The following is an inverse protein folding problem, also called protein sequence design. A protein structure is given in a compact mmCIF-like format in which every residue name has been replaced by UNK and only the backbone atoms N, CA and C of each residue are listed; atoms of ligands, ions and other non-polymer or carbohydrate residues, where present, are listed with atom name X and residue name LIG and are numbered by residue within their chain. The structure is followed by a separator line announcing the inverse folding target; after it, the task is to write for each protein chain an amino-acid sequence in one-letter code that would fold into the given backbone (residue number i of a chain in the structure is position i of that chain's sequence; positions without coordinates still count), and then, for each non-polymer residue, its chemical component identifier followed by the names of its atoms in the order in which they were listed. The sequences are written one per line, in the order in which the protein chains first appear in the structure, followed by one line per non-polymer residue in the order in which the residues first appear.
data_IF_492877154933
#
_entry.id   IF_492877154933
#
_cell.length_a   1.000
_cell.length_b   1.000
_cell.length_c   1.000
_cell.angle_alpha   90.00
_cell.angle_beta   90.00
_cell.angle_gamma   90.00
#
_symmetry.space_group_name_H-M   'P 1'
#
loop_
_entity.id
_entity.type
_entity.pdbx_description
1 polymer ?
#
# COMPACT_ATOMS: atom_id res chain seq x y z
N UNK A 1 -15.61 -27.31 -24.01
CA UNK A 1 -16.04 -26.79 -22.57
C UNK A 1 -16.72 -28.21 -21.58
N UNK A 2 -16.16 -29.19 -21.59
CA UNK A 2 -16.55 -30.19 -20.12
C UNK A 2 -15.63 -31.02 -19.90
N UNK A 3 -14.37 -30.83 -19.92
CA UNK A 3 -13.22 -31.62 -19.39
C UNK A 3 -12.76 -30.79 -18.32
N UNK A 4 -12.77 -29.54 -17.74
CA UNK A 4 -11.54 -28.83 -16.76
C UNK A 4 -12.98 -29.71 -15.16
N UNK A 5 -13.79 -29.82 -15.65
CA UNK A 5 -14.65 -29.96 -14.03
C UNK A 5 -13.99 -31.00 -13.65
N UNK A 6 -13.82 -32.22 -13.74
CA UNK A 6 -13.32 -33.22 -13.46
C UNK A 6 -12.49 -33.50 -12.09
N UNK A 7 -10.97 -32.89 -12.62
CA UNK A 7 -10.12 -32.49 -11.27
C UNK A 7 -10.39 -31.48 -10.53
N UNK A 8 -11.68 -30.96 -10.35
CA UNK A 8 -11.74 -30.25 -8.99
C UNK A 8 -12.23 -30.34 -7.99
N UNK A 9 -13.26 -31.63 -7.95
CA UNK A 9 -13.97 -32.33 -7.00
C UNK A 9 -13.15 -33.84 -6.18
N UNK A 10 -12.34 -34.04 -6.79
CA UNK A 10 -11.40 -35.09 -6.00
C UNK A 10 -10.97 -35.32 -4.57
N UNK A 11 -11.24 -34.14 -3.75
CA UNK A 11 -10.70 -34.07 -2.01
C UNK A 11 -11.40 -33.37 -1.38
N UNK A 12 -12.94 -33.72 -1.12
CA UNK A 12 -14.14 -34.01 -0.03
C UNK A 12 -13.69 -35.52 0.47
N UNK A 13 -13.40 -35.06 1.80
CA UNK A 13 -13.98 -35.89 2.64
C UNK A 13 -13.01 -36.39 3.74
N UNK A 14 -12.41 -35.43 5.21
CA UNK A 14 -12.28 -35.56 6.24
C UNK A 14 -12.99 -34.32 6.91
N UNK A 15 -14.10 -34.13 7.97
CA UNK A 15 -14.68 -33.33 9.26
C UNK A 15 -15.20 -31.99 8.36
N UNK A 16 -16.46 -31.57 8.62
CA UNK A 16 -17.58 -30.69 8.23
C UNK A 16 -16.82 -29.71 7.58
N UNK A 17 -16.80 -29.41 6.59
CA UNK A 17 -15.95 -28.87 5.64
C UNK A 17 -17.28 -27.61 5.19
N UNK A 18 -16.61 -26.36 5.90
CA UNK A 18 -17.35 -25.13 5.43
C UNK A 18 -17.16 -24.85 3.84
N UNK A 19 -18.23 -25.17 3.11
CA UNK A 19 -19.06 -25.09 1.79
C UNK A 19 -18.45 -23.71 1.32
N UNK A 20 -18.46 -22.31 1.75
CA UNK A 20 -18.20 -21.04 1.83
C UNK A 20 -17.29 -20.61 0.81
N UNK A 21 -15.93 -21.20 1.01
CA UNK A 21 -14.91 -20.94 0.33
C UNK A 21 -14.47 -21.54 -0.83
N UNK A 22 -15.36 -22.49 -1.18
CA UNK A 22 -15.34 -23.32 -1.77
C UNK A 22 -15.80 -22.69 -3.39
N UNK A 23 -17.78 -22.40 -3.11
CA UNK A 23 -18.75 -21.60 -3.65
C UNK A 23 -18.21 -20.38 -3.93
N UNK A 24 -17.66 -19.49 -2.96
CA UNK A 24 -17.09 -18.02 -3.42
C UNK A 24 -15.57 -18.12 -4.83
N UNK A 25 -14.30 -19.38 -4.36
CA UNK A 25 -13.80 -19.95 -5.20
C UNK A 25 -14.81 -20.01 -6.64
N UNK A 26 -15.68 -21.00 -6.88
CA UNK A 26 -15.93 -20.74 -8.01
C UNK A 26 -16.99 -19.18 -8.63
N UNK A 27 -17.61 -19.02 -7.83
CA UNK A 27 -18.22 -17.25 -8.12
C UNK A 27 -17.02 -16.62 -8.68
N UNK A 28 -16.62 -16.76 -8.47
CA UNK A 28 -14.82 -15.94 -8.73
C UNK A 28 -14.49 -15.81 -10.48
N UNK A 29 -14.62 -17.71 -10.59
CA UNK A 29 -13.81 -18.06 -11.84
C UNK A 29 -15.31 -17.95 -12.94
N UNK A 30 -16.59 -17.55 -12.30
CA UNK A 30 -17.61 -17.18 -12.96
C UNK A 30 -17.36 -16.07 -13.70
N UNK A 31 -17.43 -15.04 -12.39
CA UNK A 31 -16.47 -13.57 -12.62
C UNK A 31 -15.57 -13.14 -13.34
N UNK A 32 -14.98 -14.09 -14.22
CA UNK A 32 -13.99 -14.09 -15.06
C UNK A 32 -12.33 -13.90 -14.14
N UNK A 33 -12.42 -14.30 -12.93
CA UNK A 33 -11.43 -14.40 -11.92
C UNK A 33 -10.40 -15.42 -12.31
N UNK A 34 -9.18 -15.37 -12.61
CA UNK A 34 -8.12 -16.01 -12.14
C UNK A 34 -7.71 -16.86 -11.40
N UNK A 35 -7.18 -18.03 -11.07
CA UNK A 35 -6.40 -17.93 -9.44
C UNK A 35 -5.45 -17.06 -9.14
N UNK A 36 -5.17 -16.99 -7.38
CA UNK A 36 -4.40 -15.79 -7.09
C UNK A 36 -3.06 -16.98 -6.67
N UNK A 37 -2.15 -16.16 -6.57
CA UNK A 37 -1.15 -16.67 -5.34
C UNK A 37 -0.95 -16.60 -4.55
N UNK A 38 -1.89 -15.97 -3.71
CA UNK A 38 -1.81 -15.90 -2.45
C UNK A 38 -2.72 -16.68 -1.89
N UNK A 39 -1.99 -17.03 -0.44
CA UNK A 39 -2.57 -18.44 0.31
C UNK A 39 -3.94 -18.01 0.77
N UNK A 40 -4.64 -16.48 0.63
CA UNK A 40 -5.65 -16.09 1.92
C UNK A 40 -6.57 -15.21 0.71
N UNK A 41 -6.49 -15.58 -0.45
CA UNK A 41 -7.11 -14.74 -1.68
C UNK A 41 -8.17 -16.05 -1.26
N UNK A 42 -9.39 -15.63 -2.09
CA UNK A 42 -10.65 -16.65 -2.04
C UNK A 42 -10.20 -17.80 -3.50
N UNK A 43 -9.22 -16.63 -4.33
CA UNK A 43 -8.87 -17.45 -5.74
C UNK A 43 -7.79 -18.38 -5.64
N UNK A 44 -7.39 -18.55 -4.56
CA UNK A 44 -6.21 -19.50 -4.28
C UNK A 44 -6.71 -20.58 -4.27
N UNK A 45 -5.21 -21.97 -5.13
CA UNK A 45 -5.78 -22.66 -6.33
C UNK A 45 -5.97 -24.43 -4.95
N UNK A 46 -5.11 -24.15 -4.21
CA UNK A 46 -4.68 -25.38 -3.03
C UNK A 46 -5.39 -25.20 -1.68
N UNK A 47 -6.45 -25.72 -1.49
CA UNK A 47 -7.45 -25.54 -0.66
C UNK A 47 -6.73 -26.32 0.67
N UNK A 48 -6.04 -27.29 1.07
CA UNK A 48 -5.34 -27.98 1.88
C UNK A 48 -4.20 -26.59 2.64
N UNK A 49 -3.73 -26.07 1.70
CA UNK A 49 -2.66 -24.80 2.31
C UNK A 49 -3.00 -23.56 1.79
N UNK A 50 -4.46 -23.25 2.11
CA UNK A 50 -5.38 -22.14 2.14
C UNK A 50 -5.44 -21.83 3.64
N UNK A 51 -4.74 -20.12 3.68
CA UNK A 51 -5.23 -19.55 4.90
C UNK A 51 -6.77 -19.37 5.06
N UNK A 52 -7.05 -19.63 6.73
CA UNK A 52 -8.04 -18.97 6.92
C UNK A 52 -9.46 -17.92 6.70
N UNK A 53 -10.10 -17.63 5.71
CA UNK A 53 -10.95 -16.35 5.49
C UNK A 53 -10.99 -15.78 6.33
N UNK A 54 -10.28 -14.47 6.07
CA UNK A 54 -11.02 -13.32 7.44
C UNK A 54 -11.79 -13.06 7.28
N UNK A 55 -12.65 -12.53 8.75
CA UNK A 55 -14.18 -12.55 8.44
C UNK A 55 -14.58 -11.50 8.91
N UNK A 56 -15.32 -10.35 8.65
CA UNK A 56 -15.93 -8.70 8.52
C UNK A 56 -16.50 -9.32 10.08
N UNK A 57 -16.29 -8.52 11.16
CA UNK A 57 -16.86 -8.67 12.26
C UNK A 57 -18.41 -8.28 12.24
N UNK A 58 -18.50 -6.79 11.43
CA UNK A 58 -19.46 -6.60 11.17
C UNK A 58 -20.60 -7.82 10.86
N UNK A 59 -20.01 -7.94 9.44
CA UNK A 59 -21.13 -8.78 8.43
C UNK A 59 -21.33 -10.58 8.78
N UNK A 60 -20.38 -10.98 9.91
CA UNK A 60 -19.86 -12.29 9.75
C UNK A 60 -19.95 -12.77 8.32
N UNK A 61 -19.40 -12.28 7.83
CA UNK A 61 -18.61 -12.45 5.60
C UNK A 61 -17.43 -12.55 5.79
N UNK A 62 -16.89 -13.58 4.69
CA UNK A 62 -15.47 -13.59 4.25
C UNK A 62 -15.26 -12.24 3.58
N UNK A 63 -14.06 -11.51 4.32
CA UNK A 63 -13.71 -10.19 3.52
C UNK A 63 -12.64 -10.94 2.42
N UNK A 64 -13.00 -9.84 1.45
CA UNK A 64 -12.40 -10.73 0.01
C UNK A 64 -10.98 -9.86 0.31
N UNK A 65 -9.17 -10.88 -0.37
CA UNK A 65 -8.54 -10.44 -0.43
C UNK A 65 -8.16 -9.25 -1.32
N UNK A 66 -7.13 -8.44 -1.05
CA UNK A 66 -6.46 -7.02 -2.05
C UNK A 66 -6.88 -7.40 -3.07
N UNK A 67 -6.36 -8.36 -3.78
CA UNK A 67 -6.08 -9.08 -5.52
C UNK A 67 -7.21 -9.25 -5.96
N UNK A 68 -8.41 -10.08 -5.10
CA UNK A 68 -9.42 -10.25 -5.59
C UNK A 68 -10.17 -8.87 -5.71
N UNK A 69 -10.32 -8.05 -4.89
CA UNK A 69 -10.27 -6.77 -4.96
C UNK A 69 -10.31 -6.35 -6.11
N UNK A 70 -8.82 -6.35 -6.41
CA UNK A 70 -8.06 -5.35 -7.65
C UNK A 70 -8.67 -6.19 -8.75
N UNK A 71 -8.85 -7.75 -8.91
CA UNK A 71 -9.14 -7.98 -10.24
C UNK A 71 -10.57 -8.10 -10.92
N UNK A 72 -11.25 -8.46 -9.69
CA UNK A 72 -12.79 -7.94 -10.04
C UNK A 72 -12.92 -6.37 -10.54
N UNK A 73 -12.59 -5.24 -9.85
CA UNK A 73 -12.87 -4.00 -10.21
C UNK A 73 -12.24 -3.75 -11.47
N UNK A 74 -11.38 -4.54 -11.99
CA UNK A 74 -10.60 -4.45 -13.29
C UNK A 74 -11.45 -4.86 -14.28
N UNK A 75 -12.18 -5.89 -14.03
CA UNK A 75 -13.04 -6.49 -15.23
C UNK A 75 -13.93 -5.69 -15.11
N UNK A 76 -14.65 -5.23 -14.16
CA UNK A 76 -15.91 -4.37 -14.14
C UNK A 76 -16.20 -3.31 -13.64
N UNK A 77 -14.77 -2.71 -13.60
CA UNK A 77 -15.24 -1.11 -13.10
C UNK A 77 -14.92 -1.41 -11.07
N UNK A 78 -15.09 -0.14 -10.53
CA UNK A 78 -15.55 0.40 -9.62
C UNK A 78 -16.93 0.50 -9.26
N UNK A 79 -17.78 -0.13 -8.58
CA UNK A 79 -19.29 0.49 -8.55
C UNK A 79 -18.85 1.58 -7.77
N UNK A 80 -19.81 2.45 -8.21
CA UNK A 80 -20.03 4.15 -7.66
C UNK A 80 -21.03 3.49 -6.79
N UNK A 81 -21.31 2.60 -5.74
CA UNK A 81 -21.66 2.67 -4.82
C UNK A 81 -21.55 3.92 -3.98
N UNK A 82 -21.95 4.80 -4.39
CA UNK A 82 -22.23 6.88 -3.59
C UNK A 82 -22.94 6.39 -2.11
N UNK A 83 -23.31 5.29 -1.89
CA UNK A 83 -24.07 4.44 -1.11
C UNK A 83 -23.62 3.92 0.26
N UNK A 84 -22.36 3.36 -0.27
CA UNK A 84 -21.70 2.69 0.84
C UNK A 84 -20.47 3.24 0.97
N UNK A 85 -19.50 3.68 0.16
CA UNK A 85 -18.71 5.02 0.97
C UNK A 85 -19.00 5.32 2.01
N UNK A 86 -20.02 5.75 2.09
CA UNK A 86 -20.37 6.48 3.58
C UNK A 86 -20.04 5.78 4.88
N UNK A 87 -20.29 4.27 4.44
CA UNK A 87 -19.81 3.80 6.19
C UNK A 87 -18.93 3.57 6.80
N UNK A 88 -17.56 4.09 6.46
CA UNK A 88 -16.57 4.25 6.73
C UNK A 88 -15.82 5.48 6.86
N UNK A 89 -16.49 7.02 6.76
CA UNK A 89 -16.12 7.88 6.76
C UNK A 89 -16.52 8.64 8.17
N UNK A 90 -16.08 8.44 9.28
CA UNK A 90 -16.44 8.90 10.53
C UNK A 90 -16.12 10.01 10.57
N UNK A 91 -14.59 10.76 10.02
CA UNK A 91 -14.68 12.04 9.71
C UNK A 91 -15.05 12.75 8.85
N UNK A 92 -15.54 14.15 9.16
CA UNK A 92 -15.93 14.98 7.92
C UNK A 92 -15.12 15.09 6.46
N UNK A 93 -15.44 14.92 5.43
CA UNK A 93 -14.24 15.51 4.74
C UNK A 93 -13.59 16.75 4.81
N UNK A 94 -11.99 16.37 5.05
CA UNK A 94 -10.89 17.25 5.35
C UNK A 94 -11.57 19.08 4.20
N UNK A 95 -12.19 20.30 4.69
CA UNK A 95 -11.76 21.44 3.40
C UNK A 95 -10.96 21.23 2.67
N UNK A 96 -10.69 21.51 1.82
CA UNK A 96 -9.81 22.07 0.77
C UNK A 96 -8.94 22.84 1.29
N UNK A 97 -9.17 23.72 2.21
CA UNK A 97 -8.52 24.87 3.15
C UNK A 97 -7.98 23.86 4.36
N UNK A 98 -8.51 22.71 4.58
CA UNK A 98 -7.28 21.87 5.68
C UNK A 98 -6.26 21.36 5.94
N UNK A 99 -5.35 22.06 6.26
CA UNK A 99 -3.95 21.63 6.60
C UNK A 99 -3.89 20.15 7.22
N UNK A 100 -3.42 19.28 6.43
CA UNK A 100 -2.64 17.79 7.18
C UNK A 100 -1.93 18.27 8.33
N UNK A 101 -3.10 17.81 9.77
CA UNK A 101 -2.37 17.74 11.22
C UNK A 101 -1.96 16.43 11.68
N UNK A 102 -2.14 15.32 10.86
CA UNK A 102 -1.72 14.12 10.91
C UNK A 102 -1.34 13.25 9.62
N UNK A 103 -0.33 12.47 9.44
CA UNK A 103 0.03 11.68 8.55
C UNK A 103 -0.22 10.19 8.66
N UNK A 104 -0.64 9.57 7.26
CA UNK A 104 -0.36 7.81 7.38
C UNK A 104 1.29 7.16 6.68
N UNK A 105 1.30 8.63 5.28
CA UNK A 105 2.63 8.59 4.60
C UNK A 105 2.51 9.05 3.62
N UNK A 106 3.72 9.89 3.06
CA UNK A 106 4.23 10.64 2.35
C UNK A 106 4.82 10.15 1.28
N UNK A 107 4.72 10.44 0.12
CA UNK A 107 5.93 10.47 -0.87
C UNK A 107 6.07 11.80 -1.71
N UNK A 108 7.39 11.24 -2.36
CA UNK A 108 7.93 12.92 -3.60
C UNK A 108 7.28 11.98 -5.48
N UNK A 109 6.65 13.12 -5.78
CA UNK A 109 6.27 12.40 -7.31
C UNK A 109 6.93 13.11 -8.40
N UNK A 110 7.64 13.55 -9.07
CA UNK A 110 7.63 14.72 -9.79
C UNK A 110 8.41 16.35 -9.40
N UNK A 111 8.87 15.59 -7.69
CA UNK A 111 9.16 16.94 -7.42
C UNK A 111 8.32 17.45 -6.43
N UNK A 112 6.97 17.41 -6.34
CA UNK A 112 5.57 17.30 -5.93
C UNK A 112 5.56 16.50 -4.65
N UNK A 113 5.57 16.99 -3.08
CA UNK A 113 5.02 16.03 -2.03
C UNK A 113 3.75 15.72 -2.31
N UNK A 114 3.57 14.75 -1.71
CA UNK A 114 2.13 13.73 -1.90
C UNK A 114 2.00 13.19 -0.37
N UNK A 115 1.16 14.59 0.53
CA UNK A 115 0.63 13.29 2.31
C UNK A 115 -0.50 13.25 1.89
N UNK A 116 -0.48 12.06 2.69
CA UNK A 116 -1.94 10.92 2.78
C UNK A 116 -1.88 10.60 4.44
N UNK A 117 -3.54 11.17 4.46
CA UNK A 117 -4.31 10.56 5.72
C UNK A 117 -5.70 10.60 5.47
N UNK A 118 -6.46 9.11 6.00
CA UNK A 118 -7.94 9.07 6.26
C UNK A 118 -8.32 8.94 4.85
N UNK A 119 -7.54 8.21 3.56
CA UNK A 119 -8.05 8.50 2.69
C UNK A 119 -8.22 9.86 1.60
N UNK A 120 -7.40 10.55 1.91
CA UNK A 120 -7.53 11.52 1.15
C UNK A 120 -6.09 12.06 1.13
N UNK A 121 -5.53 12.75 0.27
CA UNK A 121 -4.53 13.35 -0.25
C UNK A 121 -4.21 14.99 -0.25
N UNK A 122 -3.13 15.14 -0.17
CA UNK A 122 -2.56 16.76 -0.05
C UNK A 122 -1.47 16.80 -0.83
N UNK A 123 -1.11 17.81 -1.69
CA UNK A 123 -0.35 18.27 -3.05
C UNK A 123 0.77 19.15 -2.01
N UNK A 124 1.79 19.04 -1.72
CA UNK A 124 2.73 19.99 -1.68
C UNK A 124 3.84 20.77 -2.50
N UNK A 125 4.13 21.90 -3.39
CA UNK A 125 5.18 21.99 -4.11
C UNK A 125 6.57 22.88 -2.70
N UNK A 126 7.14 22.44 -2.65
CA UNK A 126 8.02 22.43 -1.38
C UNK A 126 7.44 22.47 -0.18
N UNK A 127 7.51 23.42 0.21
CA UNK A 127 6.33 23.30 2.01
C UNK A 127 4.66 23.55 1.58
N UNK A 128 4.62 24.81 0.76
CA UNK A 128 3.30 25.26 -0.01
C UNK A 128 2.11 24.05 -0.11
N UNK A 129 1.71 24.37 0.16
CA UNK A 129 0.18 23.66 -0.40
C UNK A 129 -0.08 24.04 -1.64
N UNK A 130 -0.39 23.41 -2.84
CA UNK A 130 -0.64 23.57 -3.88
C UNK A 130 -2.45 23.11 -4.38
N UNK A 131 -2.79 21.82 -3.64
CA UNK A 131 -4.12 21.27 -3.33
C UNK A 131 -4.06 20.61 -2.28
N UNK A 132 -5.26 20.99 -1.58
CA UNK A 132 -6.26 20.68 -0.28
C UNK A 132 -6.20 19.09 -0.51
N UNK A 133 -7.02 18.55 -0.06
CA UNK A 133 -7.84 16.94 0.34
C UNK A 133 -8.39 16.64 -0.73
N UNK A 134 -7.70 15.24 -1.38
CA UNK A 134 -8.42 15.02 -2.67
C UNK A 134 -8.59 13.65 -2.19
N UNK A 135 -10.05 12.96 -2.53
CA UNK A 135 -9.73 11.79 -1.69
C UNK A 135 -9.05 10.60 -2.91
N UNK A 136 -7.92 9.93 -1.61
CA UNK A 136 -6.94 9.25 -2.66
C UNK A 136 -7.58 8.37 -3.52
N UNK A 137 -8.95 7.83 -3.73
CA UNK A 137 -9.72 7.10 -5.01
C UNK A 137 -9.57 7.98 -6.42
N UNK A 138 -9.47 9.21 -6.09
CA UNK A 138 -9.66 10.22 -7.09
C UNK A 138 -8.03 10.40 -7.51
N UNK A 139 -7.02 10.14 -7.08
CA UNK A 139 -5.81 10.40 -7.81
C UNK A 139 -5.35 9.10 -8.22
N UNK A 140 -5.79 8.00 -7.09
CA UNK A 140 -4.97 6.47 -7.35
C UNK A 140 -5.99 5.43 -7.58
N UNK A 141 -7.06 5.26 -8.69
CA UNK A 141 -8.04 4.01 -8.68
C UNK A 141 -7.39 3.14 -8.42
N UNK A 142 -8.76 2.00 -7.65
CA UNK A 142 -8.54 0.80 -7.15
C UNK A 142 -8.14 0.34 -5.74
N UNK A 143 -7.94 1.37 -5.09
CA UNK A 143 -7.44 1.38 -3.51
C UNK A 143 -8.12 0.02 -3.02
N UNK A 144 -7.81 -0.46 -2.21
CA UNK A 144 -8.21 -1.14 -1.01
C UNK A 144 -8.78 0.00 0.12
N UNK A 145 -9.95 -0.17 1.21
CA UNK A 145 -10.35 0.44 1.41
C UNK A 145 -9.52 0.85 2.84
N UNK A 146 -8.18 1.67 3.07
CA UNK A 146 -8.24 2.27 4.71
C UNK A 146 -6.54 2.37 4.81
N UNK A 147 -5.66 3.16 4.96
CA UNK A 147 -4.02 2.70 5.57
C UNK A 147 -3.17 2.26 4.49
N UNK A 148 -2.61 2.88 4.08
CA UNK A 148 -1.64 2.35 2.89
C UNK A 148 -0.46 3.09 3.02
N UNK A 149 0.73 2.54 2.78
CA UNK A 149 1.82 2.74 3.13
C UNK A 149 2.19 2.94 1.23
N UNK A 150 3.13 3.93 1.27
CA UNK A 150 3.53 4.73 0.30
C UNK A 150 4.85 4.74 -0.10
N UNK A 151 5.29 4.68 -1.26
CA UNK A 151 6.82 5.01 -1.54
C UNK A 151 7.06 4.99 -3.07
N UNK A 152 8.32 6.23 -3.53
CA UNK A 152 8.11 5.98 -4.68
C UNK A 152 9.65 6.10 -4.67
N UNK A 153 9.43 4.98 -6.26
CA UNK A 153 10.75 4.88 -6.43
C UNK A 153 11.21 5.15 -8.40
N UNK A 154 12.13 6.06 -8.56
CA UNK A 154 12.13 6.29 -9.99
C UNK A 154 10.47 7.21 -10.13
N UNK A 155 10.26 6.15 -10.93
CA UNK A 155 8.71 6.69 -11.61
C UNK A 155 7.80 5.69 -11.30
N UNK A 156 8.10 4.85 -10.29
CA UNK A 156 7.25 3.65 -9.95
C UNK A 156 7.05 4.11 -8.60
N UNK A 157 5.61 4.60 -8.33
CA UNK A 157 4.37 4.81 -7.32
C UNK A 157 4.00 3.76 -6.62
N UNK A 158 4.58 2.84 -5.43
CA UNK A 158 4.01 1.47 -4.55
C UNK A 158 2.98 1.86 -3.20
N UNK A 159 2.11 1.77 -3.77
CA UNK A 159 1.10 1.43 -2.24
C UNK A 159 1.46 0.09 -2.08
N UNK A 160 1.30 0.01 -0.58
CA UNK A 160 1.88 -1.39 0.35
C UNK A 160 0.50 -1.09 1.31
N UNK A 161 -0.45 -1.96 1.37
CA UNK A 161 -1.93 -2.21 2.37
C UNK A 161 -1.52 -3.92 2.57
N UNK A 162 -1.07 -3.96 3.79
CA UNK A 162 -0.51 -5.64 4.24
C UNK A 162 0.03 -5.66 3.33
N UNK A 163 -0.16 -6.84 2.74
CA UNK A 163 0.96 -7.56 1.96
C UNK A 163 0.45 -7.65 0.21
N UNK A 164 -0.04 -6.18 0.14
CA UNK A 164 -0.89 -6.57 -1.17
C UNK A 164 0.31 -5.34 -1.38
N UNK A 165 0.84 -5.18 -2.99
CA UNK A 165 1.77 -4.04 -3.59
C UNK A 165 1.06 -3.72 -4.46
N UNK A 166 0.63 -3.02 -4.59
CA UNK A 166 0.08 -1.95 -5.84
C UNK A 166 1.28 -0.51 -6.50
N UNK A 167 1.49 -1.23 -7.53
CA UNK A 167 2.61 0.21 -8.43
C UNK A 167 1.80 0.51 -9.58
N UNK A 168 1.83 2.14 -9.38
CA UNK A 168 1.42 2.74 -10.17
C UNK A 168 2.16 3.39 -10.81
N UNK A 169 2.31 4.02 -12.37
CA UNK A 169 3.13 5.08 -13.06
C UNK A 169 1.99 6.50 -13.05
N UNK A 170 2.66 7.61 -12.91
CA UNK A 170 1.94 8.47 -13.25
C UNK A 170 2.65 9.15 -14.33
N UNK A 171 1.47 9.70 -15.04
CA UNK A 171 1.15 10.82 -16.75
C UNK A 171 1.74 11.83 -16.26
N UNK A 172 3.08 12.25 -16.35
CA UNK A 172 3.47 13.97 -16.30
C UNK A 172 2.81 14.89 -17.37
N UNK A 173 1.44 14.45 -18.04
CA UNK A 173 1.06 15.53 -18.91
C UNK A 173 -0.31 15.73 -17.93
N UNK A 174 -0.58 14.68 -17.35
CA UNK A 174 -1.80 14.81 -16.62
C UNK A 174 -2.11 14.75 -15.28
N UNK A 175 -0.82 13.86 -14.94
CA UNK A 175 -0.80 13.94 -12.93
C UNK A 175 -1.37 12.55 -12.75
N UNK A 176 -2.09 11.90 -14.04
CA UNK A 176 -2.97 10.60 -13.62
C UNK A 176 -2.36 9.27 -12.92
N UNK A 177 -2.61 9.07 -12.33
CA UNK A 177 -2.43 7.68 -11.49
C UNK A 177 -2.72 6.61 -12.38
N UNK A 178 -2.22 5.83 -12.72
CA UNK A 178 -2.31 4.26 -13.78
C UNK A 178 -1.70 2.90 -13.06
N UNK A 179 -2.84 1.88 -13.19
CA UNK A 179 -1.78 0.74 -12.20
C UNK A 179 -1.07 0.48 -13.32
N UNK A 180 0.45 0.09 -12.79
CA UNK A 180 1.37 -0.06 -14.08
C UNK A 180 1.53 -1.79 -14.67
N UNK A 181 2.13 -2.16 -15.52
CA UNK A 181 1.58 -3.25 -16.00
C UNK A 181 2.20 -4.63 -14.69
N UNK A 182 1.76 -5.67 -14.82
CA UNK A 182 2.23 -6.74 -13.99
C UNK A 182 1.92 -6.50 -12.50
N UNK A 183 0.87 -5.47 -12.09
CA UNK A 183 0.81 -5.23 -10.87
C UNK A 183 -0.84 -5.65 -10.46
N UNK A 184 -1.37 -5.45 -9.58
CA UNK A 184 -0.70 -5.78 -8.15
C UNK A 184 -0.02 -6.57 -8.13
N UNK A 185 0.83 -7.16 -7.01
CA UNK A 185 1.90 -8.11 -6.50
C UNK A 185 1.70 -8.57 -4.92
N UNK A 186 1.72 -9.82 -5.07
CA UNK A 186 1.85 -9.96 -2.96
C UNK A 186 3.42 -9.87 -3.13
N UNK A 187 3.16 -9.52 -2.06
CA UNK A 187 4.48 -9.24 -1.37
C UNK A 187 5.03 -10.66 -0.91
N UNK A 188 6.88 -11.06 -0.73
CA UNK A 188 6.73 -12.37 -1.40
C UNK A 188 7.01 -13.00 0.00
N UNK A 189 6.71 -14.33 -0.03
CA UNK A 189 6.48 -14.82 1.50
C UNK A 189 7.95 -14.92 2.11
N UNK A 190 8.66 -14.44 2.16
CA UNK A 190 10.11 -14.52 3.04
C UNK A 190 9.75 -13.35 3.89
N UNK A 191 9.33 -12.26 3.61
CA UNK A 191 8.83 -11.29 4.80
C UNK A 191 7.79 -11.51 5.12
N UNK A 192 8.24 -11.39 6.23
CA UNK A 192 7.21 -12.24 7.88
C UNK A 192 6.51 -11.07 8.48
N UNK A 193 6.52 -10.10 8.54
CA UNK A 193 6.17 -9.31 8.82
C UNK A 193 4.87 -7.72 7.76
N UNK A 194 4.09 -7.26 8.62
CA UNK A 194 3.46 -6.35 8.07
C UNK A 194 4.34 -4.91 7.32
N UNK A 195 5.03 -4.26 6.53
CA UNK A 195 5.46 -2.81 6.18
C UNK A 195 5.03 -1.83 7.13
N UNK A 196 5.52 -1.10 7.97
CA UNK A 196 4.64 -0.28 8.47
C UNK A 196 5.25 1.57 7.75
N UNK A 197 6.50 1.26 7.78
CA UNK A 197 7.38 2.21 7.26
C UNK A 197 8.22 1.81 5.78
N UNK A 198 8.84 2.93 4.87
CA UNK A 198 9.14 2.36 3.66
C UNK A 198 9.90 4.06 3.03
N UNK A 199 11.36 3.46 2.86
CA UNK A 199 11.75 4.55 1.77
C UNK A 199 12.72 4.00 0.58
N UNK A 200 13.12 4.64 -0.74
CA UNK A 200 13.73 4.27 -1.21
C UNK A 200 15.54 4.76 -1.42
N UNK A 201 16.22 3.56 -1.76
CA UNK A 201 17.50 3.75 -1.64
C UNK A 201 17.93 4.26 -3.07
N UNK A 202 19.10 4.62 -3.08
CA UNK A 202 19.80 5.21 -4.35
C UNK A 202 19.87 4.35 -4.74
N UNK A 203 20.00 2.16 -5.11
CA UNK A 203 20.79 1.58 -6.17
C UNK A 203 18.68 1.34 -6.66
N UNK A 204 18.30 1.69 -6.65
CA UNK A 204 16.98 1.23 -6.75
C UNK A 204 15.98 0.46 -6.18
N UNK A 205 16.37 -0.27 -5.23
CA UNK A 205 15.56 -0.94 -3.81
C UNK A 205 14.73 -0.31 -3.53
N UNK A 206 14.12 -0.54 -2.38
CA UNK A 206 13.31 0.19 -1.18
C UNK A 206 13.80 -0.54 -0.01
N UNK A 207 13.74 0.37 1.35
CA UNK A 207 14.09 -0.45 2.71
C UNK A 207 12.14 -0.35 3.28
N UNK A 208 11.52 -2.01 3.39
CA UNK A 208 10.74 -1.87 4.34
C UNK A 208 11.08 -2.05 5.73
N UNK A 209 10.27 -1.59 6.55
CA UNK A 209 10.08 -1.40 8.10
C UNK A 209 9.37 -2.05 9.21
N UNK A 210 9.45 -2.63 9.99
CA UNK A 210 8.46 -3.13 10.97
C UNK A 210 9.38 -2.87 12.35
N UNK A 211 8.62 -1.88 13.66
CA UNK A 211 9.69 -2.16 14.73
C UNK A 211 10.94 -1.89 14.35
N UNK A 212 12.34 -2.61 14.79
CA UNK A 212 13.43 -2.64 15.00
C UNK A 212 13.80 -3.58 13.30
N UNK A 213 12.85 -4.36 13.08
CA UNK A 213 13.36 -5.10 11.44
C UNK A 213 13.46 -4.61 10.12
N UNK A 214 14.13 -4.98 9.04
CA UNK A 214 13.78 -4.55 7.95
C UNK A 214 14.09 -5.54 6.93
N UNK A 215 13.72 -4.55 6.08
CA UNK A 215 14.77 -6.01 4.50
C UNK A 215 14.35 -4.57 3.14
N UNK A 216 15.81 -5.06 2.55
CA UNK A 216 15.60 -4.05 0.90
C UNK A 216 14.79 -4.78 0.08
N UNK A 217 13.93 -4.46 -0.44
CA UNK A 217 13.33 -5.24 -1.30
C UNK A 217 13.20 -4.34 -2.89
N UNK A 218 13.17 -5.56 -3.57
CA UNK A 218 13.49 -5.12 -5.18
C UNK A 218 12.12 -5.35 -5.61
N UNK A 219 11.22 -4.24 -5.80
CA UNK A 219 9.88 -3.69 -6.76
C UNK A 219 9.61 -4.62 -7.84
N UNK A 220 10.76 -4.75 -8.58
CA UNK A 220 10.51 -5.45 -10.13
C UNK A 220 10.66 -6.73 -10.15
N UNK A 221 11.80 -7.23 -9.61
CA UNK A 221 11.44 -8.79 -9.20
C UNK A 221 10.58 -9.08 -7.81
N UNK A 222 10.00 -8.34 -7.36
CA UNK A 222 9.17 -8.96 -6.09
C UNK A 222 10.08 -9.97 -4.77
N UNK A 223 11.03 -9.64 -4.94
CA UNK A 223 12.24 -10.70 -4.10
C UNK A 223 12.86 -9.47 -3.33
N UNK A 224 13.10 -9.90 -1.12
CA UNK A 224 13.71 -9.28 -0.53
C UNK A 224 14.99 -9.44 -0.98
N UNK A 225 16.66 -8.80 -0.96
CA UNK A 225 17.75 -8.65 -0.92
C UNK A 225 18.25 -8.86 0.62
N UNK A 226 17.73 -8.26 1.13
CA UNK A 226 19.00 -8.54 2.54
C UNK A 226 18.10 -8.15 3.73
N UNK A 227 18.36 -8.96 4.69
CA UNK A 227 17.23 -8.91 6.41
C UNK A 227 18.54 -7.94 7.04
N UNK A 228 17.98 -6.97 8.38
CA UNK A 228 18.58 -6.65 9.11
C UNK A 228 17.91 -5.72 10.07
N UNK A 229 18.78 -5.56 10.98
CA UNK A 229 18.74 -4.80 12.22
C UNK A 229 18.44 -3.11 11.91
N UNK A 230 17.70 -2.65 12.22
CA UNK A 230 17.15 -0.88 11.90
C UNK A 230 18.14 -0.59 12.65
N UNK A 231 18.45 -0.20 13.98
CA UNK A 231 19.38 0.23 14.98
C UNK A 231 20.75 -0.18 14.67
N UNK A 232 21.31 -0.93 13.99
CA UNK A 232 22.35 -1.29 13.51
C UNK A 232 22.50 -0.62 11.85
N UNK A 233 21.37 -0.81 11.20
CA UNK A 233 21.87 -0.17 9.73
C UNK A 233 21.62 1.43 9.55
N UNK A 234 21.02 1.49 10.03
CA UNK A 234 20.25 2.85 10.11
C UNK A 234 19.82 3.85 11.69
N UNK A 235 20.89 3.41 12.17
CA UNK A 235 20.54 4.17 13.69
C UNK A 235 20.04 5.44 13.97
N UNK A 236 19.32 6.40 15.05
CA UNK A 236 18.91 7.53 15.08
C UNK A 236 17.53 7.46 13.91
N UNK A 237 16.99 6.44 13.66
CA UNK A 237 15.94 6.62 12.82
C UNK A 237 14.44 6.98 13.70
N UNK A 238 13.91 7.94 13.92
CA UNK A 238 12.76 7.96 14.70
C UNK A 238 11.97 6.78 14.86
N UNK A 239 11.27 7.30 16.23
CA UNK A 239 10.19 5.67 16.43
C UNK A 239 9.40 6.12 16.00
N UNK A 240 7.83 5.49 15.47
CA UNK A 240 7.18 5.43 14.71
C UNK A 240 6.93 6.49 13.50
N UNK A 241 8.02 6.13 12.62
CA UNK A 241 8.64 6.63 10.97
C UNK A 241 7.62 5.51 10.50
N UNK A 242 6.88 6.70 9.64
CA UNK A 242 6.07 5.93 8.81
C UNK A 242 6.96 5.75 7.15
N UNK A 243 7.59 7.11 6.78
CA UNK A 243 7.73 7.44 5.15
C UNK A 243 9.35 8.20 5.25
N UNK A 244 9.88 7.74 4.12
CA UNK A 244 11.15 8.58 4.14
C UNK A 244 11.14 8.72 2.37
N UNK A 245 11.42 10.00 2.39
CA UNK A 245 11.41 10.81 1.31
C UNK A 245 12.98 11.64 0.64
N UNK A 246 13.76 10.78 -0.77
CA UNK A 246 15.16 11.73 -0.54
C UNK A 246 14.58 13.06 -0.71
N UNK A 247 16.02 13.85 -0.32
CA UNK A 247 16.04 15.72 -0.39
C UNK A 247 16.17 15.04 -2.08
N UNK A 248 17.08 14.33 -2.93
CA UNK A 248 17.60 14.66 -3.98
C UNK A 248 17.06 13.77 -4.72
N UNK A 249 16.62 13.52 -5.74
CA UNK A 249 15.97 12.88 -6.65
C UNK A 249 16.94 11.58 -6.85
N UNK A 250 17.17 9.76 -6.29
CA UNK A 250 17.95 9.09 -7.02
C UNK A 250 19.13 8.98 -6.11
N UNK A 251 19.13 10.02 -5.08
CA UNK A 251 20.25 9.85 -3.45
C UNK A 251 19.77 9.14 -2.51
N UNK A 252 20.37 8.35 -1.88
CA UNK A 252 20.23 8.00 -0.28
C UNK A 252 21.12 8.33 0.89
N UNK A 253 21.75 10.34 0.50
CA UNK A 253 22.52 10.17 1.42
C UNK A 253 21.61 11.42 2.18
N UNK A 254 20.32 11.72 2.15
CA UNK A 254 19.31 12.65 3.00
C UNK A 254 17.84 12.58 2.57
N UNK A 255 17.54 12.44 3.76
CA UNK A 255 16.45 11.96 3.79
C UNK A 255 15.61 13.44 4.56
N UNK A 256 14.27 13.02 4.46
CA UNK A 256 12.92 13.54 4.59
C UNK A 256 11.96 12.39 5.62
N UNK A 257 12.01 12.30 6.78
CA UNK A 257 11.38 11.50 7.32
C UNK A 257 10.18 11.62 8.28
N UNK A 258 9.07 11.05 8.03
CA UNK A 258 7.59 11.86 8.44
C UNK A 258 7.00 10.32 9.46
N UNK A 259 6.75 11.19 10.63
CA UNK A 259 5.92 10.20 11.77
C UNK A 259 4.74 10.80 11.35
N UNK A 260 3.61 10.37 12.28
CA UNK A 260 2.51 10.98 12.34
C UNK A 260 2.33 12.62 12.18
N UNK A 261 3.03 13.24 12.92
CA UNK A 261 2.90 14.43 13.18
C UNK A 261 4.10 15.79 13.14
N UNK A 262 5.20 15.17 13.03
CA UNK A 262 6.71 15.23 13.08
C UNK A 262 7.28 15.14 11.91
N UNK A 263 8.62 16.06 11.20
CA UNK A 263 9.06 15.99 9.86
C UNK A 263 10.78 16.29 10.41
N UNK A 264 11.32 14.94 10.31
CA UNK A 264 13.13 15.09 10.34
C UNK A 264 13.98 15.49 9.19
N UNK A 265 15.05 15.85 9.40
CA UNK A 265 16.23 15.65 8.47
C UNK A 265 17.05 14.70 8.66
N UNK A 266 17.22 13.88 7.99
CA UNK A 266 18.31 12.40 8.59
C UNK A 266 18.83 12.39 7.00
N UNK A 267 20.81 12.66 7.96
CA UNK A 267 21.58 12.40 6.95
C UNK A 267 22.01 10.84 7.24
N UNK A 268 22.26 10.30 6.20
CA UNK A 268 22.54 8.52 6.02
C UNK A 268 24.12 8.49 5.85
N UNK A 269 24.83 9.25 6.14
CA UNK A 269 26.27 9.21 5.92
C UNK A 269 26.78 9.72 6.87
N UNK A 270 26.54 10.09 7.48
CA UNK A 270 26.29 10.39 9.83
C UNK A 270 25.50 9.75 10.44
N UNK A 271 24.59 9.07 9.63
CA UNK A 271 23.72 8.50 10.49
C UNK A 271 22.70 9.11 11.70
N UNK A 272 22.68 10.69 11.51
CA UNK A 272 21.89 11.53 12.36
C UNK A 272 21.31 12.30 12.09
N UNK A 273 19.79 12.54 13.31
CA UNK A 273 19.16 13.85 12.71
C UNK A 273 19.63 14.92 12.63
N UNK A 274 19.68 15.34 11.57
CA UNK A 274 20.13 17.18 11.54
C UNK A 274 19.01 18.12 12.02
N UNK A 275 17.64 18.21 12.15
CA UNK A 275 16.37 18.80 11.75
C UNK A 275 15.67 18.16 12.82
N UNK A 276 14.80 18.71 13.28
CA UNK A 276 13.21 18.43 13.29
C UNK A 276 12.15 19.62 13.14
N UNK A 277 11.10 19.40 12.82
CA UNK A 277 9.99 20.33 13.10
C UNK A 277 8.15 19.69 12.97
N UNK A 278 7.68 19.93 13.51
CA UNK A 278 6.12 19.73 13.28
C UNK A 278 5.58 19.54 12.32
N UNK A 279 4.89 19.09 11.91
CA UNK A 279 4.04 18.48 10.43
C UNK A 279 3.26 19.86 10.45
N UNK A 280 2.43 20.81 11.14
CA UNK A 280 2.24 21.65 11.70
C UNK A 280 2.64 22.93 10.68
N UNK A 281 4.17 22.77 11.48
CA UNK A 281 5.01 24.11 10.84
C UNK A 281 6.08 23.80 9.46
N UNK A 282 5.88 22.72 9.17
CA UNK A 282 6.35 22.03 7.96
C UNK A 282 5.52 22.36 6.96
N UNK A 283 3.78 22.10 6.89
CA UNK A 283 3.42 22.73 6.16
C UNK A 283 2.91 24.14 5.72
N UNK A 284 3.20 25.16 4.64
CA UNK A 284 2.84 26.17 4.61
C UNK A 284 1.35 25.75 4.09
N UNK A 285 0.13 25.99 4.53
CA UNK A 285 -1.36 26.53 4.13
C UNK A 285 -1.42 28.08 3.89
N UNK A 286 -1.91 28.25 2.75
CA UNK A 286 -2.51 29.94 2.68
C UNK A 286 -3.96 29.78 2.91
#
# INVERSE_FOLDING_TARGET
MMMMIKTSLQLCFQNVTDITPVILHTIGHVLGLGHSSSPDSIMYPIFENRKPLRVSESTKMPKLNDMDIVAIRHLYGTIKLSILNAYYDPELPPSDEDCPKELESATQVHGDTYLFRSGYAWQLRERNLIKGAVRIANVMSLLPSIRCLIVTRGDLTVLIHERTLYGYSVDETSGTFSLAEGWPKQLHKRVLFFPEAAFPLANGSVVLLSGDVFVTYDLDLNRPLFFGDKNTSFPNLPDGLRSGIPLHRGSDDLYRLFTSDTVYEYDSRIQEIISSESLKTYVVCS
#
